data_IF_705497994933
#
_entry.id   IF_705497994933
#
_cell.length_a   1.000
_cell.length_b   1.000
_cell.length_c   1.000
_cell.angle_alpha   90.00
_cell.angle_beta   90.00
_cell.angle_gamma   90.00
#
_symmetry.space_group_name_H-M   'P 1'
#
loop_
_entity.id
_entity.type
_entity.pdbx_description
1 polymer ?
#
# COMPACT_ATOMS: atom_id res chain seq x y z
N UNK A 1 -10.70 11.82 27.77
CA UNK A 1 -9.85 11.49 26.14
C UNK A 1 -8.76 10.50 26.45
N UNK A 2 -8.19 10.24 25.41
CA UNK A 2 -7.31 9.18 25.54
C UNK A 2 -5.87 9.93 25.79
N UNK A 3 -5.04 8.70 26.50
CA UNK A 3 -3.54 9.62 27.16
C UNK A 3 -2.93 8.81 25.39
N UNK A 4 -1.61 8.97 25.84
CA UNK A 4 -0.47 8.74 24.80
C UNK A 4 -0.78 7.39 24.37
N UNK A 5 -0.70 6.91 25.85
CA UNK A 5 -0.53 5.26 26.02
C UNK A 5 -1.51 4.56 25.17
N UNK A 6 -2.86 5.41 25.48
CA UNK A 6 -4.27 4.59 25.05
C UNK A 6 -3.54 4.94 23.70
N UNK A 7 -3.11 5.52 23.11
CA UNK A 7 -2.57 5.75 21.66
C UNK A 7 -2.24 4.87 21.24
N UNK A 8 -0.46 4.42 21.85
CA UNK A 8 0.02 3.40 21.34
C UNK A 8 -0.67 2.17 21.06
N UNK A 9 -1.29 1.97 22.25
CA UNK A 9 -1.73 0.25 22.72
C UNK A 9 -2.76 0.43 20.95
N UNK A 10 -3.81 1.29 20.69
CA UNK A 10 -4.47 0.66 19.38
C UNK A 10 -3.98 0.93 18.14
N UNK A 11 -2.47 1.35 18.15
CA UNK A 11 -1.69 1.72 16.98
C UNK A 11 -1.21 0.43 17.36
N UNK A 12 -0.75 -0.19 18.11
CA UNK A 12 -0.20 -1.70 17.79
C UNK A 12 -1.26 -2.74 17.74
N UNK A 13 -2.69 -2.36 18.31
CA UNK A 13 -3.12 -3.13 18.34
C UNK A 13 -4.11 -3.30 16.66
N UNK A 14 -4.04 -2.17 15.81
CA UNK A 14 -4.16 -2.20 14.35
C UNK A 14 -3.16 -2.99 13.63
N UNK A 15 -1.67 -2.20 13.75
CA UNK A 15 -0.64 -3.06 13.49
C UNK A 15 -0.67 -5.01 13.39
N UNK A 16 -0.62 -4.92 14.89
CA UNK A 16 -0.88 -6.44 14.94
C UNK A 16 -2.00 -7.45 14.45
N UNK A 17 -2.97 -6.91 14.32
CA UNK A 17 -3.91 -7.61 14.10
C UNK A 17 -4.62 -7.53 12.46
N UNK A 18 -4.44 -6.20 11.60
CA UNK A 18 -4.05 -5.73 10.27
C UNK A 18 -2.81 -6.83 10.03
N UNK A 19 -1.86 -7.32 10.50
CA UNK A 19 -1.11 -7.98 9.87
C UNK A 19 -1.34 -9.41 9.77
N UNK A 20 -2.26 -9.75 11.06
CA UNK A 20 -2.87 -11.35 11.18
C UNK A 20 -3.55 -11.50 9.91
N UNK A 21 -4.58 -10.43 9.62
CA UNK A 21 -5.75 -10.26 8.51
C UNK A 21 -4.40 -10.73 7.11
N UNK A 22 -3.46 -9.41 6.84
CA UNK A 22 -2.95 -9.44 5.73
C UNK A 22 -2.35 -10.98 5.60
N UNK A 23 -1.88 -11.68 6.71
CA UNK A 23 -0.98 -12.80 6.47
C UNK A 23 -1.75 -14.11 5.85
N UNK A 24 -3.03 -13.59 6.12
CA UNK A 24 -4.33 -14.68 5.49
C UNK A 24 -4.64 -13.99 4.03
N UNK A 25 -4.15 -13.17 3.37
CA UNK A 25 -4.46 -12.39 2.36
C UNK A 25 -3.59 -12.22 1.43
N UNK A 26 -1.59 -12.71 1.82
CA UNK A 26 -0.99 -12.51 1.08
C UNK A 26 -0.86 -13.84 -0.68
N UNK A 27 -2.16 -14.69 -0.03
CA UNK A 27 -2.26 -15.19 -0.81
C UNK A 27 -3.45 -15.22 -2.45
N UNK A 28 -4.10 -14.43 -2.37
CA UNK A 28 -5.31 -13.33 -2.60
C UNK A 28 -5.18 -11.78 -3.51
N UNK A 29 -3.96 -11.29 -3.01
CA UNK A 29 -3.86 -9.77 -3.12
C UNK A 29 -3.05 -9.71 -3.29
N UNK A 30 -1.83 -8.94 -3.93
CA UNK A 30 -0.82 -8.38 -4.04
C UNK A 30 -0.47 -7.31 -2.88
N UNK A 31 1.10 -7.67 -2.26
CA UNK A 31 1.13 -6.72 -0.60
C UNK A 31 0.66 -5.31 -0.76
N UNK A 32 1.23 -4.77 -2.25
CA UNK A 32 0.38 -3.15 -2.28
C UNK A 32 -0.69 -2.29 -2.22
N UNK A 33 -1.68 -3.73 -2.56
CA UNK A 33 -2.94 -3.19 -2.86
C UNK A 33 -3.99 -3.73 -1.55
N UNK A 34 -3.19 -4.28 -0.29
CA UNK A 34 -3.54 -4.81 0.57
C UNK A 34 -3.06 -3.33 1.55
N UNK A 35 -1.56 -2.94 0.97
CA UNK A 35 -1.66 -1.77 2.23
C UNK A 35 -2.10 -0.38 1.59
N UNK A 36 -2.40 -0.06 -0.10
CA UNK A 36 -3.05 0.68 -0.09
C UNK A 36 -4.09 1.21 1.34
N UNK A 37 -5.05 0.35 1.28
CA UNK A 37 -5.81 -0.04 2.21
C UNK A 37 -5.95 0.25 4.14
N UNK A 38 -4.57 -0.50 4.20
CA UNK A 38 -4.22 -0.19 5.30
C UNK A 38 -4.37 1.46 5.92
N UNK A 39 -3.79 2.16 4.81
CA UNK A 39 -3.46 3.38 5.08
C UNK A 39 -4.53 4.57 4.13
N UNK A 40 -6.10 3.62 4.48
CA UNK A 40 -7.40 4.74 3.44
C UNK A 40 -6.48 4.96 2.56
N UNK A 41 -5.74 5.00 2.04
CA UNK A 41 -5.22 5.46 0.29
C UNK A 41 -5.81 4.88 -0.70
N UNK A 42 -6.18 5.24 -1.83
CA UNK A 42 -6.41 5.25 -3.05
C UNK A 42 -5.02 4.15 -3.45
N UNK A 43 -5.53 3.32 -4.44
CA UNK A 43 -4.17 3.12 -5.13
C UNK A 43 -3.44 4.04 -5.56
N UNK A 44 -3.65 4.88 -6.26
CA UNK A 44 -3.00 6.19 -6.74
C UNK A 44 -2.16 6.97 -6.13
N UNK A 45 -2.59 7.04 -4.51
CA UNK A 45 -2.01 8.03 -3.53
C UNK A 45 -1.00 6.97 -2.98
N UNK A 46 -1.48 5.24 -2.70
CA UNK A 46 -0.29 4.67 -2.26
C UNK A 46 0.94 5.19 -3.52
N UNK A 47 0.63 4.71 -4.29
CA UNK A 47 1.54 5.12 -5.60
C UNK A 47 2.49 5.99 -5.79
N UNK A 48 1.60 7.23 -5.08
CA UNK A 48 2.60 8.67 -5.09
C UNK A 48 3.01 8.47 -3.77
N UNK A 49 2.86 8.43 -3.04
CA UNK A 49 3.66 7.86 -1.54
C UNK A 49 4.97 7.25 -1.65
N UNK A 50 4.66 6.13 -2.06
CA UNK A 50 5.78 5.31 -2.22
C UNK A 50 6.77 5.97 -3.13
N UNK A 51 6.55 6.19 -4.13
CA UNK A 51 7.40 7.14 -5.17
C UNK A 51 7.96 8.58 -4.79
N UNK A 52 7.19 9.31 -3.43
CA UNK A 52 8.02 10.26 -3.14
C UNK A 52 8.39 9.70 -1.84
N UNK A 53 8.56 9.07 -1.42
CA UNK A 53 9.05 8.18 0.09
C UNK A 53 10.89 7.86 -0.84
N UNK A 54 10.68 6.97 -1.87
CA UNK A 54 11.70 6.66 -2.78
C UNK A 54 12.62 8.21 -2.89
N UNK A 55 11.79 8.72 -3.66
CA UNK A 55 12.93 10.17 -4.30
C UNK A 55 13.67 10.84 -3.10
N UNK A 56 12.48 11.09 -1.59
CA UNK A 56 13.14 12.04 -0.54
C UNK A 56 13.73 11.55 0.20
N UNK A 57 14.42 10.34 0.20
CA UNK A 57 15.29 8.97 1.05
C UNK A 57 16.84 9.53 0.66
N UNK A 58 17.14 9.35 1.87
CA UNK A 58 18.60 10.00 2.77
C UNK A 58 19.47 9.33 1.14
N UNK A 59 19.37 8.13 0.88
CA UNK A 59 19.95 7.36 -0.44
C UNK A 59 19.80 7.89 -2.08
N UNK A 60 18.73 8.74 -1.65
CA UNK A 60 18.31 9.22 -3.16
C UNK A 60 19.08 10.67 -3.48
N UNK A 61 18.97 11.62 -1.89
CA UNK A 61 19.95 12.85 -1.44
C UNK A 61 21.48 12.64 -1.91
N UNK A 62 22.01 11.72 -1.00
CA UNK A 62 23.37 11.30 -0.88
C UNK A 62 24.06 10.58 -2.69
N UNK A 63 22.78 9.93 -3.25
CA UNK A 63 22.95 9.56 -4.81
C UNK A 63 23.04 10.50 -5.97
N UNK A 64 22.41 11.77 -5.76
CA UNK A 64 22.07 12.63 -6.28
C UNK A 64 23.62 13.76 -6.27
N UNK A 65 23.42 14.26 -5.02
CA UNK A 65 24.34 15.46 -4.48
C UNK A 65 26.39 14.45 -4.45
N UNK A 66 25.83 13.81 -4.35
CA UNK A 66 27.46 13.02 -3.97
C UNK A 66 27.95 11.75 -5.20
N UNK A 67 27.36 10.83 -5.32
CA UNK A 67 27.81 10.13 -6.15
C UNK A 67 27.92 9.98 -7.51
N UNK A 68 26.54 10.71 -7.76
CA UNK A 68 26.28 11.20 -9.70
C UNK A 68 27.93 12.06 -10.11
N UNK A 69 28.10 13.36 -9.33
CA UNK A 69 28.76 14.14 -9.66
C UNK A 69 30.18 13.17 -9.75
N UNK A 70 30.58 12.98 -8.72
CA UNK A 70 31.80 11.83 -8.62
C UNK A 70 31.67 10.34 -9.87
N UNK A 71 31.28 9.95 -10.20
CA UNK A 71 30.35 8.83 -11.15
C UNK A 71 31.32 9.48 -12.22
N UNK A 72 29.93 10.70 -12.90
CA UNK A 72 30.25 11.83 -14.09
C UNK A 72 32.20 12.08 -14.15
N UNK A 73 32.63 12.73 -12.96
CA UNK A 73 34.14 13.06 -13.37
C UNK A 73 35.25 11.98 -13.83
N UNK A 74 34.58 10.52 -13.24
CA UNK A 74 35.35 9.32 -14.51
C UNK A 74 34.53 8.36 -14.16
N UNK A 75 34.28 8.17 -15.22
CA UNK A 75 32.93 7.32 -16.05
C UNK A 75 33.83 6.07 -16.29
N UNK A 76 33.14 4.83 -16.12
CA UNK A 76 33.67 3.71 -15.92
C UNK A 76 33.95 3.86 -17.86
N UNK A 77 34.95 3.34 -18.33
CA UNK A 77 35.07 2.63 -19.79
C UNK A 77 35.50 1.07 -19.63
N UNK A 78 35.01 0.56 -20.79
CA UNK A 78 35.19 -0.77 -20.93
C UNK A 78 36.09 -0.93 -22.77
N UNK A 79 36.42 -1.80 -22.75
CA UNK A 79 37.03 -2.13 -24.38
C UNK A 79 36.05 -2.95 -25.10
N UNK A 80 35.49 -2.76 -26.27
CA UNK A 80 35.22 -3.76 -26.94
C UNK A 80 35.59 -3.40 -28.20
N UNK A 81 35.37 -4.92 -28.90
CA UNK A 81 35.69 -5.51 -30.34
C UNK A 81 34.94 -4.65 -31.36
N UNK A 82 35.58 -4.32 -31.92
CA UNK A 82 34.11 -3.53 -33.17
C UNK A 82 34.65 -4.65 -34.33
N UNK A 83 34.19 -5.00 -35.21
CA UNK A 83 34.12 -5.54 -36.70
C UNK A 83 33.76 -4.42 -37.65
N UNK A 84 34.95 -4.42 -38.53
CA UNK A 84 34.84 -2.95 -39.48
C UNK A 84 34.82 -3.39 -40.56
N UNK A 85 34.09 -3.17 -41.54
CA UNK A 85 34.13 -3.42 -43.18
C UNK A 85 34.21 -2.71 -43.68
N UNK A 86 35.89 -2.10 -44.05
CA UNK A 86 36.31 -1.25 -44.72
C UNK A 86 36.98 -1.44 -45.91
N UNK A 87 37.33 -0.58 -47.27
CA UNK A 87 37.91 -0.18 -48.10
C UNK A 87 38.84 0.81 -47.64
N UNK A 88 40.30 0.33 -48.15
CA UNK A 88 41.52 0.83 -47.86
C UNK A 88 42.32 0.18 -46.91
N UNK A 89 43.27 1.38 -46.13
CA UNK A 89 44.03 0.39 -45.20
C UNK A 89 43.53 -0.21 -44.27
N UNK A 90 43.90 -1.25 -43.41
CA UNK A 90 43.15 -2.04 -42.28
C UNK A 90 43.61 -1.19 -41.27
N UNK A 91 42.45 -1.44 -40.28
CA UNK A 91 43.23 -0.34 -39.07
C UNK A 91 42.71 -1.56 -37.76
N UNK A 92 43.48 -1.95 -37.16
CA UNK A 92 43.62 -3.55 -36.44
C UNK A 92 43.75 -4.80 -36.83
N UNK A 93 43.34 -5.54 -36.11
CA UNK A 93 43.75 -7.09 -36.48
C UNK A 93 42.52 -7.63 -37.45
N UNK A 94 43.20 -7.59 -38.69
CA UNK A 94 42.54 -8.73 -39.95
C UNK A 94 42.10 -9.95 -39.70
N UNK A 95 40.12 -9.97 -40.05
CA UNK A 95 39.84 -11.25 -39.84
C UNK A 95 39.64 -11.63 -41.53
N UNK A 96 40.63 -12.71 -41.61
CA UNK A 96 40.84 -12.85 -43.06
C UNK A 96 40.19 -13.48 -43.76
N UNK A 97 39.43 -15.08 -42.43
CA UNK A 97 38.28 -15.53 -43.04
C UNK A 97 37.12 -15.03 -43.50
N UNK A 98 36.74 -14.14 -42.55
CA UNK A 98 35.49 -13.17 -43.15
C UNK A 98 35.56 -12.24 -43.96
N UNK A 99 37.09 -11.38 -44.64
CA UNK A 99 37.94 -10.49 -44.80
C UNK A 99 37.14 -11.70 -46.46
N UNK A 100 37.72 -12.68 -46.50
CA UNK A 100 37.67 -13.68 -47.92
C UNK A 100 36.20 -13.70 -48.31
N UNK A 101 35.23 -14.13 -47.21
CA UNK A 101 33.88 -14.55 -47.95
C UNK A 101 33.15 -12.94 -48.30
N UNK A 102 33.74 -11.79 -47.50
CA UNK A 102 32.71 -10.61 -48.18
C UNK A 102 33.47 -10.27 -49.31
N UNK A 103 34.73 -10.46 -49.56
CA UNK A 103 35.27 -9.95 -50.94
C UNK A 103 34.58 -11.25 -52.07
N UNK A 104 34.18 -12.32 -51.62
CA UNK A 104 33.72 -13.39 -53.14
C UNK A 104 32.23 -12.45 -53.11
N UNK A 105 31.52 -11.74 -51.65
CA UNK A 105 30.65 -11.40 -51.57
C UNK A 105 30.14 -10.20 -52.82
N UNK A 106 31.19 -9.18 -52.49
CA UNK A 106 31.29 -7.79 -52.99
C UNK A 106 31.90 -7.69 -54.13
N UNK A 107 31.79 -9.02 -54.93
CA UNK A 107 33.06 -8.12 -56.72
C UNK A 107 34.33 -8.36 -56.41
N UNK A 108 35.09 -9.27 -55.76
CA UNK A 108 36.67 -9.73 -55.39
C UNK A 108 37.35 -8.05 -55.18
N UNK A 109 36.68 -7.22 -54.47
CA UNK A 109 37.83 -5.74 -54.03
C UNK A 109 38.30 -6.44 -53.23
N UNK A 110 40.39 -5.90 -53.82
CA UNK A 110 41.10 -6.44 -52.94
C UNK A 110 41.69 -5.54 -52.03
N UNK A 111 40.94 -4.13 -51.54
CA UNK A 111 41.28 -3.36 -51.18
C UNK A 111 40.29 -3.50 -49.76
N UNK A 112 39.40 -4.40 -49.58
CA UNK A 112 38.28 -4.15 -48.72
C UNK A 112 38.60 -5.75 -47.39
N UNK A 113 38.56 -4.82 -46.57
CA UNK A 113 39.40 -5.38 -45.53
C UNK A 113 38.31 -5.74 -44.21
N UNK A 114 37.81 -7.19 -43.37
CA UNK A 114 37.56 -6.95 -41.88
C UNK A 114 37.86 -7.27 -41.06
N UNK A 115 38.31 -5.83 -39.98
CA UNK A 115 38.94 -5.47 -39.08
C UNK A 115 38.66 -5.73 -37.92
N UNK A 116 38.91 -6.31 -36.45
CA UNK A 116 38.78 -6.24 -35.24
C UNK A 116 39.10 -5.41 -34.73
N UNK A 117 38.76 -3.92 -34.40
CA UNK A 117 38.90 -3.04 -34.29
C UNK A 117 38.49 -2.79 -32.50
N UNK A 118 39.73 -1.91 -31.33
CA UNK A 118 39.66 -2.01 -30.24
C UNK A 118 39.11 -0.68 -29.98
N UNK A 119 38.26 -0.56 -29.24
CA UNK A 119 37.62 0.89 -29.36
C UNK A 119 37.33 0.72 -27.53
N UNK A 120 37.55 1.88 -26.65
CA UNK A 120 37.12 2.31 -25.77
C UNK A 120 35.58 2.92 -25.75
N UNK A 121 34.78 2.51 -24.99
CA UNK A 121 33.40 3.06 -24.76
C UNK A 121 32.86 2.96 -23.31
N UNK A 122 32.37 4.40 -22.69
CA UNK A 122 32.11 4.63 -21.78
C UNK A 122 30.49 4.07 -21.56
N UNK A 123 30.17 3.29 -22.80
CA UNK A 123 28.47 2.33 -22.30
C UNK A 123 28.89 0.83 -21.74
N UNK A 124 29.55 1.39 -20.38
CA UNK A 124 29.47 0.27 -19.30
C UNK A 124 28.25 -0.22 -18.30
N UNK A 125 27.73 -1.69 -18.22
CA UNK A 125 26.97 -1.77 -17.31
C UNK A 125 26.78 -0.98 -15.81
N UNK A 126 27.72 -0.27 -15.21
CA UNK A 126 28.11 0.74 -14.51
C UNK A 126 27.35 2.24 -14.89
N UNK A 127 27.71 2.54 -16.04
CA UNK A 127 26.78 3.44 -17.19
C UNK A 127 25.49 3.42 -16.73
N UNK A 128 25.57 2.54 -17.67
CA UNK A 128 23.71 1.90 -17.74
C UNK A 128 22.70 2.09 -16.60
N UNK A 129 23.30 1.48 -15.69
CA UNK A 129 22.55 1.56 -14.33
C UNK A 129 22.29 2.97 -13.68
N UNK A 130 23.25 3.64 -13.60
CA UNK A 130 22.99 4.71 -13.06
C UNK A 130 22.37 6.21 -14.20
N UNK A 131 22.43 5.57 -15.38
CA UNK A 131 21.86 6.45 -16.37
C UNK A 131 20.30 5.98 -15.94
N UNK A 132 20.15 4.74 -16.03
CA UNK A 132 18.57 4.04 -15.71
C UNK A 132 17.89 4.72 -14.35
N UNK A 133 18.81 4.45 -13.41
CA UNK A 133 18.51 5.36 -12.15
C UNK A 133 17.99 6.68 -12.33
N UNK A 134 18.59 7.39 -13.02
CA UNK A 134 18.33 8.95 -13.09
C UNK A 134 17.38 9.10 -13.96
N UNK A 135 17.05 8.12 -14.96
CA UNK A 135 15.85 8.31 -15.62
C UNK A 135 14.36 7.99 -14.76
N UNK A 136 14.91 6.87 -13.83
CA UNK A 136 13.38 6.92 -13.21
C UNK A 136 13.12 8.13 -12.00
N UNK A 137 14.42 8.86 -11.52
CA UNK A 137 13.96 9.89 -10.48
C UNK A 137 13.89 10.94 -11.05
N UNK A 138 13.84 11.27 -12.62
CA UNK A 138 13.46 12.33 -13.37
C UNK A 138 12.22 12.24 -13.60
N UNK A 139 11.70 11.02 -14.36
CA UNK A 139 10.59 10.38 -14.45
C UNK A 139 9.23 10.15 -13.59
N UNK A 140 9.70 10.02 -12.52
CA UNK A 140 9.11 9.89 -10.92
C UNK A 140 9.09 11.84 -10.52
N UNK A 141 9.85 12.07 -10.27
CA UNK A 141 9.92 13.56 -9.70
C UNK A 141 9.07 14.31 -10.87
N UNK A 142 8.93 14.07 -12.10
CA UNK A 142 7.70 14.94 -13.38
C UNK A 142 6.81 14.53 -12.71
N UNK A 143 6.15 13.36 -12.47
CA UNK A 143 4.91 13.30 -12.20
C UNK A 143 4.08 13.00 -10.90
N UNK A 144 5.17 13.55 -9.76
CA UNK A 144 5.16 13.74 -8.38
C UNK A 144 4.67 15.93 -8.78
N UNK A 145 5.28 16.09 -9.27
CA UNK A 145 5.30 17.61 -9.76
C UNK A 145 3.79 18.42 -9.69
N UNK A 146 3.16 17.48 -10.85
CA UNK A 146 1.50 17.71 -10.74
C UNK A 146 0.57 17.48 -9.56
N UNK A 147 1.27 17.32 -8.41
CA UNK A 147 0.27 16.90 -6.55
C UNK A 147 0.60 17.54 -6.24
N UNK A 148 -0.37 18.18 -4.77
CA UNK A 148 -0.06 19.11 -3.97
C UNK A 148 0.77 18.23 -3.15
N UNK A 149 1.77 18.96 -3.01
CA UNK A 149 3.29 18.74 -2.45
C UNK A 149 3.58 19.82 -1.50
N UNK A 150 4.24 19.94 -0.53
CA UNK A 150 5.29 20.95 0.36
C UNK A 150 6.11 21.61 -0.66
N UNK A 151 6.02 22.71 -0.10
CA UNK A 151 7.41 23.41 -1.29
C UNK A 151 9.08 23.45 -1.10
N UNK A 152 9.01 22.91 0.07
CA UNK A 152 10.12 22.34 0.44
C UNK A 152 11.15 21.06 -0.23
N UNK A 153 9.56 20.19 -0.58
CA UNK A 153 9.92 18.26 -1.23
C UNK A 153 9.46 18.85 -2.82
N UNK A 154 9.03 20.06 -2.63
CA UNK A 154 8.93 20.56 -4.39
C UNK A 154 10.14 20.84 -5.40
N UNK A 155 10.64 22.03 -4.04
CA UNK A 155 12.49 22.68 -3.99
C UNK A 155 13.31 21.43 -4.74
N UNK A 156 13.01 20.36 -3.53
CA UNK A 156 13.82 19.23 -3.98
C UNK A 156 13.78 18.05 -5.05
N UNK A 157 12.79 18.03 -5.61
CA UNK A 157 12.21 17.27 -6.63
C UNK A 157 12.48 18.27 -8.06
N UNK A 158 12.43 19.66 -7.99
CA UNK A 158 12.71 20.09 -9.11
C UNK A 158 14.24 20.09 -9.55
N UNK A 159 15.14 20.81 -8.14
CA UNK A 159 16.84 19.91 -8.33
C UNK A 159 17.28 18.74 -8.77
N UNK A 160 16.28 17.68 -8.58
CA UNK A 160 16.51 16.65 -8.71
C UNK A 160 16.23 16.17 -10.35
N UNK A 161 15.26 16.99 -10.66
CA UNK A 161 14.84 16.97 -12.35
C UNK A 161 15.45 17.79 -12.78
N UNK A 162 16.17 18.62 -12.41
CA UNK A 162 17.12 19.67 -13.14
C UNK A 162 18.25 18.86 -13.60
N UNK A 163 18.75 18.90 -12.04
CA UNK A 163 19.90 18.11 -11.79
C UNK A 163 20.29 16.48 -12.76
N UNK A 164 19.03 16.09 -12.39
CA UNK A 164 19.03 14.69 -13.47
C UNK A 164 19.26 14.80 -14.75
N UNK A 165 18.51 15.41 -15.56
CA UNK A 165 18.31 15.78 -16.71
C UNK A 165 19.93 15.92 -17.74
N UNK A 166 20.51 17.33 -16.68
CA UNK A 166 21.74 17.48 -17.40
C UNK A 166 22.86 16.63 -17.01
N UNK A 167 22.58 15.32 -16.00
CA UNK A 167 23.57 14.49 -16.08
C UNK A 167 23.40 13.01 -16.76
N UNK A 168 21.76 13.46 -17.23
CA UNK A 168 21.83 12.05 -18.10
C UNK A 168 21.81 12.75 -19.86
N UNK A 169 22.25 14.05 -19.92
CA UNK A 169 22.43 14.88 -21.11
C UNK A 169 24.50 14.47 -21.41
N UNK A 170 25.09 14.39 -19.86
CA UNK A 170 26.05 14.00 -19.97
C UNK A 170 26.55 12.71 -20.05
N UNK A 171 25.81 11.75 -19.42
CA UNK A 171 25.97 10.19 -19.95
C UNK A 171 26.05 10.20 -21.47
N UNK A 172 24.96 10.36 -21.98
CA UNK A 172 24.47 10.49 -23.72
C UNK A 172 25.67 10.84 -24.54
N UNK A 173 25.89 12.33 -24.29
CA UNK A 173 27.18 12.85 -25.00
C UNK A 173 28.38 11.93 -24.74
N UNK A 174 28.30 11.55 -23.77
CA UNK A 174 29.58 10.12 -23.70
C UNK A 174 28.74 8.92 -24.26
N UNK A 175 27.99 8.42 -25.11
CA UNK A 175 27.72 7.41 -25.63
C UNK A 175 27.07 6.42 -24.73
N UNK A 176 26.56 6.68 -23.46
CA UNK A 176 25.92 5.38 -22.74
C UNK A 176 24.65 5.49 -23.56
N UNK A 177 24.36 4.26 -23.68
CA UNK A 177 22.79 3.58 -23.91
C UNK A 177 21.67 3.90 -22.55
N UNK A 178 20.59 4.40 -22.74
CA UNK A 178 19.76 4.39 -21.96
C UNK A 178 18.72 2.97 -21.79
N UNK A 179 18.73 2.24 -21.10
CA UNK A 179 18.06 1.24 -21.24
C UNK A 179 17.11 1.60 -20.40
N UNK A 180 15.47 1.48 -21.01
CA UNK A 180 14.37 1.32 -19.99
C UNK A 180 13.81 0.40 -19.13
N UNK A 181 14.76 -1.22 -19.08
CA UNK A 181 14.93 -2.23 -18.36
C UNK A 181 15.87 -2.64 -17.55
N UNK A 182 15.97 -2.15 -16.48
CA UNK A 182 17.23 -3.51 -15.73
C UNK A 182 16.91 -4.17 -14.80
N UNK A 183 17.34 -5.95 -14.95
CA UNK A 183 17.03 -6.93 -13.96
C UNK A 183 18.00 -6.84 -13.24
N UNK A 184 17.93 -7.98 -12.08
CA UNK A 184 18.23 -8.22 -11.21
C UNK A 184 19.68 -9.14 -11.75
N UNK A 185 19.53 -9.48 -12.54
CA UNK A 185 20.38 -10.40 -13.47
C UNK A 185 21.70 -9.47 -13.99
N UNK A 186 21.42 -8.26 -14.30
CA UNK A 186 22.16 -7.22 -14.69
C UNK A 186 23.37 -6.22 -13.80
N UNK A 187 22.65 -6.35 -12.32
CA UNK A 187 22.86 -5.80 -11.20
C UNK A 187 24.23 -6.68 -10.86
N UNK A 188 23.59 -7.96 -10.64
CA UNK A 188 23.95 -8.76 -9.67
C UNK A 188 25.59 -8.78 -9.72
N UNK A 189 26.37 -8.52 -11.21
CA UNK A 189 28.04 -8.31 -11.07
C UNK A 189 28.45 -7.04 -10.43
N UNK A 190 27.63 -6.01 -10.52
CA UNK A 190 27.90 -4.72 -9.63
C UNK A 190 27.99 -4.53 -8.56
N UNK A 191 27.45 -5.66 -7.79
CA UNK A 191 27.44 -5.76 -6.49
C UNK A 191 28.98 -6.09 -5.72
N UNK A 192 29.86 -6.29 -6.73
CA UNK A 192 31.17 -6.51 -6.37
C UNK A 192 32.07 -5.66 -6.23
N UNK A 193 31.70 -4.65 -7.71
CA UNK A 193 32.37 -3.41 -7.58
C UNK A 193 33.53 -2.64 -6.65
N UNK A 194 34.36 -2.12 -6.38
CA UNK A 194 35.34 -1.35 -6.03
C UNK A 194 34.85 -0.18 -5.71
N UNK A 195 34.05 0.43 -6.56
CA UNK A 195 33.83 1.63 -6.72
C UNK A 195 32.78 2.34 -5.75
N UNK A 196 32.63 3.06 -4.91
CA UNK A 196 31.74 3.41 -4.08
C UNK A 196 30.10 4.15 -4.81
N UNK A 197 30.94 5.08 -5.56
CA UNK A 197 29.63 5.28 -6.94
C UNK A 197 28.82 4.10 -7.39
N UNK A 198 29.25 3.05 -7.79
CA UNK A 198 28.46 1.75 -8.26
C UNK A 198 27.70 1.26 -7.43
N UNK A 199 28.80 0.98 -6.12
CA UNK A 199 27.86 0.11 -5.00
C UNK A 199 26.86 1.33 -4.82
N UNK A 200 26.96 2.47 -4.60
CA UNK A 200 25.58 3.48 -4.12
C UNK A 200 24.34 3.41 -5.13
N UNK A 201 24.51 3.42 -6.56
CA UNK A 201 23.70 2.97 -7.65
C UNK A 201 22.99 1.50 -7.33
N UNK A 202 23.93 0.43 -7.07
CA UNK A 202 23.32 -0.51 -6.47
C UNK A 202 22.56 -0.68 -5.76
N UNK A 203 22.56 -0.13 -4.65
CA UNK A 203 21.65 0.39 -3.30
C UNK A 203 20.37 0.96 -3.76
N UNK A 204 21.09 1.96 -3.87
CA UNK A 204 19.23 2.54 -4.80
C UNK A 204 18.65 1.52 -5.68
N UNK A 205 19.21 0.80 -6.32
CA UNK A 205 18.20 0.33 -7.33
C UNK A 205 17.84 -0.78 -6.31
N UNK A 206 18.28 -1.45 -5.29
CA UNK A 206 17.81 -2.62 -4.16
C UNK A 206 16.62 -1.36 -4.16
N UNK A 207 16.41 -0.71 -3.49
CA UNK A 207 15.83 0.20 -2.75
C UNK A 207 14.47 0.63 -3.46
N UNK A 208 14.98 1.01 -4.96
CA UNK A 208 13.91 1.63 -5.97
C UNK A 208 12.98 0.05 -5.97
N UNK A 209 13.56 -1.06 -6.33
CA UNK A 209 13.18 -2.04 -6.42
C UNK A 209 11.86 -2.61 -5.14
N UNK A 210 12.67 -2.78 -3.84
CA UNK A 210 11.70 -2.61 -2.77
C UNK A 210 10.49 -2.05 -2.91
N UNK A 211 11.07 -1.00 -2.81
CA UNK A 211 9.79 0.21 -2.50
C UNK A 211 8.42 0.31 -3.29
N UNK A 212 9.33 -0.04 -4.79
CA UNK A 212 8.43 0.71 -5.36
C UNK A 212 7.95 -0.33 -6.51
N UNK A 213 8.87 -1.56 -6.67
CA UNK A 213 8.50 -2.50 -7.19
C UNK A 213 7.76 -3.81 -7.16
N UNK A 214 8.66 -4.50 -5.83
CA UNK A 214 8.38 -5.04 -5.23
C UNK A 214 7.29 -4.72 -4.12
N UNK A 215 6.82 -3.80 -3.23
CA UNK A 215 6.34 -3.40 -2.50
C UNK A 215 6.85 -4.24 -0.67
N UNK A 216 7.71 -4.37 -0.55
CA UNK A 216 8.54 -5.26 0.64
C UNK A 216 8.14 -4.92 2.01
N UNK A 217 7.10 -5.86 2.37
CA UNK A 217 6.40 -5.98 3.37
C UNK A 217 7.41 -5.52 4.51
N UNK A 218 8.66 -6.24 4.74
CA UNK A 218 9.55 -5.31 5.96
C UNK A 218 10.09 -3.92 6.21
N UNK A 219 9.85 -3.11 4.88
CA UNK A 219 10.39 -2.03 4.35
C UNK A 219 8.90 -1.18 4.96
N UNK A 220 8.06 -1.41 4.36
CA UNK A 220 6.60 -1.50 4.81
C UNK A 220 6.17 -1.12 5.94
N UNK A 221 6.18 -2.51 6.89
CA UNK A 221 6.39 -2.34 8.43
C UNK A 221 7.03 -1.15 8.82
N UNK A 222 8.52 -0.80 8.47
CA UNK A 222 9.22 0.13 8.68
C UNK A 222 8.54 1.60 8.55
N UNK A 223 7.84 1.99 7.76
CA UNK A 223 7.54 2.99 6.77
C UNK A 223 5.87 3.43 7.54
N UNK A 224 5.49 2.43 7.69
CA UNK A 224 3.73 2.46 8.58
C UNK A 224 3.80 2.54 9.95
N UNK A 225 4.94 1.83 11.03
CA UNK A 225 5.19 2.10 12.25
C UNK A 225 5.71 3.29 12.90
N UNK A 226 6.28 3.81 11.67
CA UNK A 226 7.43 5.46 11.79
C UNK A 226 6.43 6.52 11.69
N UNK A 227 5.31 6.61 10.82
CA UNK A 227 4.49 8.13 10.52
C UNK A 227 2.97 7.94 9.73
N UNK A 228 2.52 6.73 9.18
CA UNK A 228 1.38 6.69 8.40
C UNK A 228 0.30 6.10 8.74
N UNK A 229 -0.08 5.82 10.19
CA UNK A 229 -1.77 4.72 10.44
C UNK A 229 -2.12 5.42 11.62
N UNK A 230 -2.07 6.71 12.30
CA UNK A 230 -3.35 7.30 12.49
C UNK A 230 -4.19 8.24 11.59
N UNK A 231 -5.30 7.11 11.14
CA UNK A 231 -6.24 8.13 10.68
C UNK A 231 -6.10 9.46 11.36
N UNK A 232 -5.95 10.74 10.76
CA UNK A 232 -6.24 12.40 10.98
C UNK A 232 -7.17 12.19 12.57
N UNK A 233 -8.32 11.50 12.30
CA UNK A 233 -9.09 11.29 13.59
C UNK A 233 -8.88 10.26 14.63
N UNK A 234 -8.55 10.48 15.60
CA UNK A 234 -8.82 9.51 16.48
C UNK A 234 -9.86 8.23 17.00
N UNK A 235 -11.03 8.75 16.34
CA UNK A 235 -12.37 8.20 16.58
C UNK A 235 -12.43 7.21 15.23
N UNK A 236 -12.24 7.16 14.05
CA UNK A 236 -11.98 6.45 13.01
C UNK A 236 -11.17 5.92 13.02
N UNK A 237 -10.00 5.70 13.86
CA UNK A 237 -8.78 5.02 14.84
C UNK A 237 -9.20 3.75 15.27
N UNK A 238 -10.45 4.50 16.42
CA UNK A 238 -10.58 3.58 17.62
C UNK A 238 -12.12 2.86 16.86
N UNK A 239 -13.02 3.42 15.86
CA UNK A 239 -13.71 2.03 15.08
C UNK A 239 -13.12 1.29 13.83
N UNK A 240 -11.94 1.69 13.29
CA UNK A 240 -11.10 0.25 12.71
C UNK A 240 -10.76 -0.30 13.60
N UNK A 241 -10.09 0.02 15.12
CA UNK A 241 -9.70 -0.86 16.08
C UNK A 241 -10.92 -2.10 16.38
N UNK A 242 -11.83 -1.33 16.39
CA UNK A 242 -12.68 -2.26 16.82
C UNK A 242 -13.27 -3.24 16.08
N UNK A 243 -13.48 -2.92 14.52
CA UNK A 243 -13.66 -3.89 13.77
C UNK A 243 -12.48 -4.73 13.33
N UNK A 244 -11.59 -4.68 13.30
CA UNK A 244 -10.30 -5.94 13.57
C UNK A 244 -10.34 -6.82 14.71
N UNK A 245 -10.81 -6.20 16.16
CA UNK A 245 -11.07 -7.04 17.19
C UNK A 245 -12.22 -8.03 17.03
N UNK A 246 -13.04 -7.13 16.45
CA UNK A 246 -13.93 -8.40 16.36
C UNK A 246 -14.01 -9.47 15.28
N UNK A 247 -12.94 -9.26 13.77
CA UNK A 247 -12.60 -10.05 13.19
C UNK A 247 -11.67 -10.92 14.30
N UNK A 248 -10.89 -11.02 15.27
CA UNK A 248 -9.56 -11.70 15.65
C UNK A 248 -10.78 -12.48 16.64
N UNK A 249 -11.55 -12.20 17.29
CA UNK A 249 -12.86 -12.80 17.99
C UNK A 249 -13.04 -14.28 17.24
N UNK A 250 -13.54 -13.78 16.24
CA UNK A 250 -13.96 -14.68 14.97
C UNK A 250 -13.04 -15.84 14.64
N UNK A 251 -11.94 -15.07 14.30
CA UNK A 251 -10.63 -16.48 14.20
C UNK A 251 -10.99 -17.19 15.43
N UNK A 252 -10.80 -16.28 16.76
CA UNK A 252 -10.06 -17.42 17.68
C UNK A 252 -11.01 -18.31 18.44
N UNK A 253 -12.33 -18.15 17.57
CA UNK A 253 -13.62 -19.07 17.78
C UNK A 253 -13.51 -20.05 16.66
N UNK A 254 -12.93 -19.80 15.31
CA UNK A 254 -12.33 -21.04 15.03
C UNK A 254 -13.41 -21.43 13.44
N UNK A 255 -13.33 -19.45 13.14
CA UNK A 255 -14.22 -18.52 12.43
C UNK A 255 -13.07 -19.24 11.15
N UNK A 256 -13.09 -19.13 9.32
CA UNK A 256 -11.95 -18.85 9.09
C UNK A 256 -12.78 -18.02 8.09
N UNK A 257 -11.80 -16.81 7.91
CA UNK A 257 -11.92 -15.73 6.63
C UNK A 257 -11.80 -16.22 5.50
N UNK A 258 -13.19 -15.98 4.81
CA UNK A 258 -13.33 -16.39 3.52
C UNK A 258 -13.22 -15.14 2.44
N UNK A 259 -13.19 -13.44 3.23
CA UNK A 259 -12.95 -12.52 2.10
C UNK A 259 -12.99 -11.32 3.22
N UNK A 260 -12.00 -10.77 2.56
CA UNK A 260 -11.79 -9.45 3.01
C UNK A 260 -11.67 -8.30 1.89
N UNK A 261 -12.07 -7.16 2.38
CA UNK A 261 -12.17 -6.05 1.36
C UNK A 261 -11.80 -4.74 1.89
N UNK A 262 -10.66 -3.66 1.41
CA UNK A 262 -10.31 -2.94 1.31
C UNK A 262 -11.41 -1.73 2.67
N UNK A 263 -11.27 -0.85 3.13
CA UNK A 263 -11.64 -0.09 4.65
C UNK A 263 -10.89 1.59 3.36
N UNK A 264 -11.51 2.19 3.12
CA UNK A 264 -11.26 3.54 2.75
C UNK A 264 -11.34 3.62 1.01
N UNK A 265 -11.41 2.80 0.42
CA UNK A 265 -11.66 2.66 -0.74
C UNK A 265 -12.92 3.10 -1.77
N UNK A 266 -12.99 4.84 -2.18
CA UNK A 266 -14.24 5.59 -3.32
C UNK A 266 -14.59 4.74 -4.20
N UNK A 267 -15.41 3.49 -3.54
CA UNK A 267 -16.30 2.91 -4.82
C UNK A 267 -16.44 1.13 -3.99
N UNK A 268 -16.51 1.23 -2.36
CA UNK A 268 -16.71 0.04 -2.07
C UNK A 268 -18.23 0.03 -2.50
N UNK A 269 -18.68 -1.36 -2.97
CA UNK A 269 -20.29 -1.37 -3.16
C UNK A 269 -20.66 -1.70 -2.00
N UNK A 270 -21.86 -1.55 -1.35
CA UNK A 270 -22.91 -2.28 -0.56
C UNK A 270 -22.49 -3.72 0.30
N UNK A 271 -21.10 -3.84 0.20
CA UNK A 271 -20.99 -5.46 0.61
C UNK A 271 -20.08 -5.42 1.81
N UNK A 272 -20.12 -7.00 2.39
CA UNK A 272 -18.88 -6.81 3.75
C UNK A 272 -17.83 -6.48 3.28
N UNK A 273 -17.18 -5.87 4.68
CA UNK A 273 -15.54 -5.64 4.58
C UNK A 273 -15.14 -6.69 4.90
N UNK A 274 -15.76 -7.66 5.73
CA UNK A 274 -15.05 -9.08 6.08
C UNK A 274 -15.89 -10.11 5.80
N UNK A 275 -15.97 -11.72 5.32
CA UNK A 275 -16.60 -12.61 5.27
C UNK A 275 -15.89 -13.69 5.90
N UNK A 276 -16.45 -14.67 6.68
CA UNK A 276 -16.07 -15.34 7.17
C UNK A 276 -16.97 -16.87 7.23
N UNK A 277 -16.39 -17.87 7.07
CA UNK A 277 -17.62 -19.31 7.22
C UNK A 277 -17.10 -20.13 8.23
N UNK A 278 -18.09 -21.16 8.87
CA UNK A 278 -17.97 -22.13 9.94
C UNK A 278 -18.60 -23.08 10.17
N UNK A 279 -18.39 -24.20 9.84
CA UNK A 279 -19.60 -25.44 9.72
C UNK A 279 -20.81 -25.08 8.83
N UNK A 280 -20.96 -24.84 7.61
CA UNK A 280 -21.66 -23.97 7.01
C UNK A 280 -23.09 -22.65 7.27
N UNK A 281 -22.40 -21.82 8.27
CA UNK A 281 -23.01 -20.84 8.66
C UNK A 281 -21.84 -19.37 8.16
N UNK A 282 -21.92 -18.46 8.06
CA UNK A 282 -21.55 -17.42 7.52
C UNK A 282 -21.66 -16.49 8.29
N UNK A 283 -20.73 -15.41 8.60
CA UNK A 283 -20.31 -14.02 9.38
C UNK A 283 -20.25 -13.06 8.21
N UNK A 284 -21.12 -11.83 8.06
CA UNK A 284 -20.24 -11.01 7.06
C UNK A 284 -20.65 -9.11 8.21
N UNK A 285 -19.24 -8.66 7.80
CA UNK A 285 -18.82 -7.69 8.66
C UNK A 285 -19.05 -6.54 7.55
N UNK A 286 -19.75 -5.48 7.98
CA UNK A 286 -20.24 -4.26 7.57
C UNK A 286 -19.53 -3.06 8.42
N UNK A 287 -18.76 -2.30 7.28
CA UNK A 287 -18.18 -0.50 8.00
C UNK A 287 -18.49 0.06 7.52
N UNK A 288 -19.22 1.01 8.45
CA UNK A 288 -19.81 2.49 7.67
C UNK A 288 -20.98 2.21 6.80
N UNK A 289 -21.45 0.83 6.80
CA UNK A 289 -22.47 0.80 5.71
C UNK A 289 -23.20 -0.45 6.16
N UNK A 290 -25.03 -0.32 5.54
CA UNK A 290 -25.30 -1.81 6.23
C UNK A 290 -25.69 -2.51 4.87
N UNK A 291 -25.97 -3.68 5.09
CA UNK A 291 -26.56 -4.50 4.60
C UNK A 291 -28.38 -4.01 3.51
N UNK A 292 -28.00 -4.34 2.51
CA UNK A 292 -29.03 -3.83 1.32
C UNK A 292 -30.45 -3.75 1.79
N UNK A 293 -31.03 -5.16 2.57
CA UNK A 293 -31.93 -5.13 2.67
C UNK A 293 -32.30 -4.33 4.29
N UNK A 294 -31.45 -4.06 4.49
CA UNK A 294 -31.65 -3.29 6.37
C UNK A 294 -31.66 -1.85 5.77
N UNK A 295 -31.36 -1.38 4.07
CA UNK A 295 -31.35 -0.28 3.89
C UNK A 295 -32.56 0.52 3.17
N UNK A 296 -32.98 -1.05 2.34
CA UNK A 296 -34.61 -0.87 1.65
C UNK A 296 -35.75 -0.43 2.91
N UNK A 297 -35.82 -1.68 3.79
CA UNK A 297 -36.02 -1.45 5.50
C UNK A 297 -36.35 -0.38 6.49
N UNK A 298 -35.33 0.54 6.27
CA UNK A 298 -35.09 1.30 7.30
C UNK A 298 -36.95 2.72 6.89
N UNK A 299 -37.80 2.74 8.41
CA UNK A 299 -38.91 3.40 8.91
C UNK A 299 -38.57 4.51 8.71
N UNK A 300 -37.15 5.17 9.00
CA UNK A 300 -36.92 6.72 9.28
C UNK A 300 -36.51 7.18 7.65
N UNK A 301 -36.59 6.51 6.71
CA UNK A 301 -35.83 6.72 5.19
C UNK A 301 -37.55 6.96 4.73
N UNK A 302 -38.19 5.96 4.88
CA UNK A 302 -39.74 6.53 4.74
C UNK A 302 -40.41 7.65 4.94
N UNK A 303 -40.22 8.25 6.32
CA UNK A 303 -40.98 9.49 7.38
C UNK A 303 -40.32 10.37 6.29
N UNK A 304 -38.73 10.71 6.15
CA UNK A 304 -37.89 11.43 5.68
C UNK A 304 -38.91 11.88 3.95
N UNK A 305 -38.82 10.87 3.32
CA UNK A 305 -39.40 11.14 2.31
C UNK A 305 -40.55 11.63 2.16
N UNK A 306 -41.70 11.55 3.37
CA UNK A 306 -42.82 11.92 3.23
C UNK A 306 -42.84 13.57 3.68
N UNK A 307 -41.80 13.90 4.24
CA UNK A 307 -41.75 15.31 4.59
C UNK A 307 -40.68 16.14 4.12
N UNK A 308 -40.29 15.68 2.07
CA UNK A 308 -39.29 15.96 1.88
C UNK A 308 -37.81 16.68 2.52
N UNK A 309 -37.66 15.85 3.53
CA UNK A 309 -36.17 16.16 4.75
C UNK A 309 -35.46 15.55 3.66
N UNK A 310 -34.11 16.12 3.21
CA UNK A 310 -33.08 15.71 2.26
C UNK A 310 -31.97 14.64 3.39
N UNK A 311 -32.48 13.83 4.11
CA UNK A 311 -31.72 13.33 5.19
C UNK A 311 -31.18 11.70 4.24
N UNK A 312 -29.87 11.95 4.65
CA UNK A 312 -29.42 10.62 4.01
C UNK A 312 -29.47 9.60 5.23
N UNK A 313 -29.69 8.22 5.32
CA UNK A 313 -29.97 7.40 5.65
C UNK A 313 -28.77 6.95 6.79
N UNK A 314 -29.15 7.53 8.06
CA UNK A 314 -28.46 7.31 9.29
C UNK A 314 -27.57 5.54 8.94
N UNK A 315 -26.30 5.57 9.44
CA UNK A 315 -25.58 4.47 9.32
C UNK A 315 -24.78 4.22 10.95
N UNK A 316 -24.84 3.18 11.22
CA UNK A 316 -24.03 2.85 12.04
C UNK A 316 -22.82 2.51 12.03
N UNK A 317 -21.88 2.44 12.82
CA UNK A 317 -20.55 2.65 12.72
C UNK A 317 -19.93 1.46 12.11
N UNK A 318 -20.38 -0.28 12.56
CA UNK A 318 -20.99 -1.42 11.68
C UNK A 318 -21.96 -2.34 11.95
N UNK A 319 -21.98 -3.07 11.15
CA UNK A 319 -23.13 -4.19 11.17
C UNK A 319 -22.08 -5.52 10.78
N UNK A 320 -22.90 -6.25 12.03
CA UNK A 320 -22.57 -8.16 11.61
C UNK A 320 -23.71 -8.60 11.03
N UNK A 321 -23.40 -9.13 9.97
CA UNK A 321 -24.88 -10.52 9.26
C UNK A 321 -24.38 -11.42 9.76
N UNK A 322 -24.84 -12.20 10.69
CA UNK A 322 -24.79 -13.95 10.45
C UNK A 322 -25.39 -14.47 9.95
N UNK A 323 -25.32 -15.44 9.04
CA UNK A 323 -26.21 -16.59 8.69
C UNK A 323 -26.02 -18.01 8.82
N UNK A 324 -27.01 -18.53 9.76
CA UNK A 324 -26.90 -20.15 10.25
C UNK A 324 -26.44 -21.30 9.15
N UNK A 325 -26.33 -22.53 9.48
CA UNK A 325 -26.58 -23.31 8.39
C UNK A 325 -27.62 -23.78 8.12
N UNK A 326 -29.06 -23.36 8.58
CA UNK A 326 -30.39 -23.13 8.38
C UNK A 326 -30.39 -22.13 7.69
N UNK A 327 -30.24 -21.31 7.24
CA UNK A 327 -30.35 -20.26 6.84
C UNK A 327 -30.98 -18.95 7.30
N UNK A 328 -31.16 -19.13 8.57
CA UNK A 328 -31.69 -17.98 9.59
C UNK A 328 -30.47 -16.95 9.50
N UNK A 329 -31.31 -15.70 9.46
CA UNK A 329 -30.45 -14.47 9.04
C UNK A 329 -30.02 -13.86 10.66
N UNK A 330 -29.21 -13.84 11.45
CA UNK A 330 -29.04 -12.51 12.43
C UNK A 330 -28.49 -11.26 12.18
N UNK A 331 -28.79 -10.19 12.42
CA UNK A 331 -28.13 -8.52 12.33
C UNK A 331 -28.09 -8.08 13.56
N UNK A 332 -27.18 -7.77 13.98
CA UNK A 332 -26.27 -6.75 15.00
C UNK A 332 -25.56 -5.66 14.89
N UNK A 333 -26.35 -4.73 15.58
CA UNK A 333 -25.61 -3.05 15.03
C UNK A 333 -24.74 -2.70 16.24
N UNK A 334 -23.43 -2.20 15.27
CA UNK A 334 -22.19 -1.91 16.22
C UNK A 334 -22.33 -0.55 16.21
N UNK A 335 -21.65 0.03 17.39
CA UNK A 335 -21.47 1.34 17.81
C UNK A 335 -20.41 1.52 17.89
N UNK A 336 -19.57 2.61 18.03
CA UNK A 336 -18.50 2.91 18.65
C UNK A 336 -17.98 4.12 19.16
N UNK A 337 -17.50 3.99 20.18
CA UNK A 337 -17.40 5.68 20.54
C UNK A 337 -16.34 6.01 21.46
N UNK A 338 -15.32 6.86 21.15
CA UNK A 338 -13.97 7.23 21.96
C UNK A 338 -14.01 7.67 23.16
N UNK A 339 -14.84 7.32 23.75
CA UNK A 339 -15.01 8.34 25.23
C UNK A 339 -15.03 7.62 26.94
N UNK A 340 -14.68 8.59 27.69
CA UNK A 340 -15.25 8.06 29.11
C UNK A 340 -15.84 8.56 29.50
N UNK A 341 -16.71 9.66 29.51
CA UNK A 341 -17.76 10.12 29.35
C UNK A 341 -19.17 9.51 29.70
N UNK A 342 -19.60 9.38 30.79
CA UNK A 342 -20.79 8.62 30.95
C UNK A 342 -22.24 9.72 30.63
N UNK A 343 -22.37 10.95 30.04
CA UNK A 343 -23.22 11.28 29.76
C UNK A 343 -23.14 11.53 27.71
N UNK A 344 -21.69 11.39 27.21
CA UNK A 344 -21.77 10.85 25.97
C UNK A 344 -22.02 9.48 25.56
N UNK A 345 -21.65 8.88 26.38
CA UNK A 345 -22.16 7.52 26.84
C UNK A 345 -23.70 7.25 26.83
N UNK A 346 -24.39 7.87 27.46
CA UNK A 346 -25.90 7.99 27.36
C UNK A 346 -26.53 8.39 26.18
N UNK A 347 -26.02 9.51 25.79
CA UNK A 347 -26.55 9.93 24.62
C UNK A 347 -26.27 8.72 23.32
N UNK A 348 -24.95 7.95 23.27
CA UNK A 348 -24.84 7.12 22.48
C UNK A 348 -25.75 6.06 22.60
N UNK A 349 -26.08 5.80 23.85
CA UNK A 349 -27.34 4.71 23.95
C UNK A 349 -28.84 5.12 23.15
N UNK A 350 -29.12 6.51 23.57
CA UNK A 350 -29.94 6.58 22.78
C UNK A 350 -29.99 6.84 21.20
N UNK A 351 -28.51 7.11 20.73
CA UNK A 351 -28.45 6.80 19.05
C UNK A 351 -28.52 5.41 18.66
N UNK A 352 -28.27 4.27 19.54
CA UNK A 352 -28.33 3.03 19.30
C UNK A 352 -29.72 3.01 19.21
N UNK A 353 -30.59 3.22 20.45
CA UNK A 353 -32.13 2.57 20.08
C UNK A 353 -32.50 2.74 18.86
N UNK A 354 -31.82 4.48 18.55
CA UNK A 354 -32.44 5.29 17.24
C UNK A 354 -32.39 4.15 16.04
N UNK A 355 -31.01 3.75 16.24
CA UNK A 355 -31.08 2.53 15.16
C UNK A 355 -32.08 1.18 15.10
N UNK A 356 -31.45 0.70 16.12
CA UNK A 356 -32.46 -0.50 16.33
C UNK A 356 -34.36 -0.18 16.05
N UNK A 357 -34.50 1.23 16.61
CA UNK A 357 -35.73 1.49 15.73
C UNK A 357 -36.12 1.61 14.42
N UNK A 358 -35.01 2.08 13.50
CA UNK A 358 -34.78 2.51 12.50
C UNK A 358 -34.88 1.67 11.49
N UNK A 359 -34.29 0.18 12.06
CA UNK A 359 -34.26 -1.23 11.28
C UNK A 359 -34.85 -2.52 11.97
N UNK A 360 -35.51 -1.89 12.67
CA UNK A 360 -36.98 -2.87 13.43
C UNK A 360 -37.22 -4.36 12.46
N UNK A 361 -37.14 -4.20 11.44
CA UNK A 361 -37.67 -5.23 10.37
C UNK A 361 -36.45 -6.51 10.11
N UNK A 362 -35.69 -5.67 10.34
CA UNK A 362 -34.30 -6.42 10.27
C UNK A 362 -33.23 -7.28 10.89
N UNK A 363 -33.16 -6.45 11.98
CA UNK A 363 -32.03 -6.87 13.54
C UNK A 363 -32.86 -7.74 13.93
N UNK A 364 -32.07 -8.68 14.43
CA UNK A 364 -32.16 -9.72 15.17
C UNK A 364 -32.36 -10.84 14.69
N UNK A 365 -33.25 -12.37 14.93
CA UNK A 365 -33.89 -11.72 15.98
C UNK A 365 -33.58 -12.25 17.03
N UNK A 366 -32.71 -13.04 17.74
CA UNK A 366 -31.51 -12.80 19.03
C UNK A 366 -31.20 -11.85 19.25
N UNK A 367 -31.28 -12.19 20.92
CA UNK A 367 -30.46 -10.69 21.76
C UNK A 367 -29.11 -11.15 21.65
N UNK A 368 -27.88 -10.40 21.65
CA UNK A 368 -28.11 -9.02 21.53
C UNK A 368 -28.45 -8.40 20.04
N UNK A 369 -29.49 -7.08 19.89
CA UNK A 369 -29.57 -6.73 18.69
C UNK A 369 -28.48 -5.49 18.35
N UNK A 370 -27.86 -5.11 19.47
CA UNK A 370 -26.86 -4.16 19.29
C UNK A 370 -25.70 -4.31 20.28
N UNK A 371 -24.32 -3.81 20.08
CA UNK A 371 -23.36 -3.80 21.01
C UNK A 371 -23.23 -2.52 20.44
N UNK A 372 -23.04 -1.34 21.89
CA UNK A 372 -22.44 -0.30 22.09
C UNK A 372 -20.96 -0.82 22.07
N UNK A 373 -19.96 -0.21 21.62
CA UNK A 373 -18.44 -0.34 22.28
C UNK A 373 -17.84 1.11 22.67
N UNK A 374 -17.43 1.06 23.88
CA UNK A 374 -16.86 2.81 24.13
C UNK A 374 -15.38 2.70 25.13
N UNK A 375 -14.66 3.61 24.91
CA UNK A 375 -13.16 3.06 25.37
C UNK A 375 -12.98 2.39 26.84
N UNK A 376 -13.98 3.43 27.66
CA UNK A 376 -14.08 3.06 29.12
C UNK A 376 -14.85 4.00 29.40
N UNK A 377 -15.43 3.99 31.42
CA UNK A 377 -16.35 4.99 31.85
C UNK A 377 -17.18 4.58 32.23
N UNK A 378 -17.82 3.01 31.65
CA UNK A 378 -18.86 2.13 32.34
C UNK A 378 -18.38 1.10 33.30
N UNK A 379 -18.92 0.81 34.24
CA UNK A 379 -19.13 -0.01 35.34
C UNK A 379 -20.30 -1.29 35.03
N UNK A 380 -19.89 -2.64 35.02
CA UNK A 380 -21.29 -3.38 34.59
C UNK A 380 -21.38 -3.67 36.26
N UNK A 381 -23.02 -3.55 36.50
CA UNK A 381 -23.86 -3.81 37.84
C UNK A 381 -24.16 -5.47 37.57
N UNK A 382 -24.49 -6.02 36.69
CA UNK A 382 -24.91 -7.42 36.61
C UNK A 382 -23.61 -8.18 36.16
N UNK A 383 -24.00 -9.28 36.34
CA UNK A 383 -23.24 -10.55 35.93
C UNK A 383 -23.28 -11.18 34.69
N UNK A 384 -22.20 -11.45 33.43
CA UNK A 384 -22.17 -11.35 32.26
C UNK A 384 -23.25 -12.79 32.32
N UNK A 385 -23.97 -12.74 31.03
CA UNK A 385 -25.02 -13.90 30.70
C UNK A 385 -26.65 -13.58 30.97
N UNK A 386 -26.84 -12.43 31.90
CA UNK A 386 -28.26 -12.38 32.58
C UNK A 386 -29.15 -11.60 31.93
N UNK A 387 -28.58 -10.51 31.07
CA UNK A 387 -28.61 -9.41 30.88
C UNK A 387 -29.76 -9.73 29.28
N UNK A 388 -31.34 -9.75 29.69
CA UNK A 388 -32.07 -9.48 28.37
C UNK A 388 -31.92 -8.34 27.84
N UNK A 389 -31.26 -7.47 27.78
CA UNK A 389 -31.02 -6.16 26.89
C UNK A 389 -30.80 -6.33 25.60
N UNK A 390 -31.86 -5.38 24.80
CA UNK A 390 -31.15 -5.44 23.29
C UNK A 390 -29.97 -4.90 23.20
N UNK A 391 -29.18 -3.96 24.21
CA UNK A 391 -28.12 -3.63 23.61
C UNK A 391 -27.44 -4.19 24.99
N UNK A 392 -26.28 -4.40 24.15
CA UNK A 392 -24.64 -4.79 25.03
C UNK A 392 -23.57 -3.64 25.04
N UNK A 393 -23.43 -3.07 26.25
CA UNK A 393 -22.51 -2.23 26.59
C UNK A 393 -21.05 -2.42 27.29
N UNK A 394 -20.04 -2.66 25.83
CA UNK A 394 -18.91 -2.97 26.09
C UNK A 394 -17.75 -2.07 26.81
N UNK A 395 -16.91 -2.41 27.31
CA UNK A 395 -15.52 -1.37 26.94
C UNK A 395 -14.51 -1.99 26.17
N UNK A 396 -13.45 -1.11 25.91
CA UNK A 396 -12.14 -1.86 24.86
C UNK A 396 -11.74 -3.01 25.39
N UNK A 397 -11.22 -3.03 26.85
CA UNK A 397 -10.44 -4.31 27.51
C UNK A 397 -11.38 -5.67 27.54
N UNK A 398 -12.85 -4.98 27.43
CA UNK A 398 -14.13 -5.82 27.58
C UNK A 398 -14.22 -6.90 26.19
N UNK A 399 -14.28 -6.03 25.35
CA UNK A 399 -14.25 -6.37 23.88
C UNK A 399 -13.35 -7.18 23.72
N UNK A 400 -11.90 -6.87 23.72
CA UNK A 400 -11.19 -7.96 23.36
C UNK A 400 -11.36 -9.08 23.85
N UNK A 401 -11.66 -9.83 25.25
CA UNK A 401 -11.99 -10.89 25.68
C UNK A 401 -13.60 -11.62 25.73
N UNK A 402 -14.68 -10.88 25.49
CA UNK A 402 -15.81 -10.94 24.94
C UNK A 402 -16.16 -12.30 24.02
N UNK A 403 -16.95 -13.49 24.53
CA UNK A 403 -17.38 -14.14 23.43
C UNK A 403 -18.43 -13.65 22.59
N UNK A 404 -18.31 -13.97 21.26
CA UNK A 404 -19.49 -13.71 20.14
C UNK A 404 -20.67 -13.96 20.89
N UNK A 405 -21.60 -12.74 20.70
CA UNK A 405 -23.04 -13.05 21.55
C UNK A 405 -23.86 -14.09 20.65
N UNK A 406 -23.39 -15.45 19.90
CA UNK A 406 -24.26 -15.70 19.03
C UNK A 406 -23.55 -17.11 18.68
#
# INVERSE_FOLDING_TARGET
MWTNEDLELVQDGISRLGWLVLKRFSATYRPSDILAAFSCLSRKEFETLRRLNFLVSEETSDFMSVHVPRFLHVVPSTTQHMIEDRAGPPRGKIDWMRTYVRRAQAGTDPTRFITRSIDRTADTAAARLVAFLLTIIVSTAERLDKGPLPETVRSQLNDYKDGGKRHLSTLRSRGVRLGNRFTPRDVAPLRKSRRPDVLAAVRLYDLYVNVVELANENLLRNLLSRKQHAPEDLDDLFEVWTLLTLVELHLREGWQLDEALLIGGDSSPKKPKFSLGKSGATVELFYQTVPKEMGKSSVYKSVFAEYDLDASMRRPDATIRITTATGEIQRIIVEVKRTRDQRYILDSVYKTLGYLSDFKLTVGPNLPLAVLVVWDGINRVAEPGTTSSPIIIVNAAELTRMSLPY
#
